data_IF_233083991447
#
_entry.id   IF_233083991447
#
_cell.length_a   1.000
_cell.length_b   1.000
_cell.length_c   1.000
_cell.angle_alpha   90.00
_cell.angle_beta   90.00
_cell.angle_gamma   90.00
#
_symmetry.space_group_name_H-M   'P 1'
#
loop_
_entity.id
_entity.type
_entity.pdbx_description
1 polymer ?
#
# COMPACT_ATOMS: atom_id res chain seq x y z
N UNK A 1 -9.14 -7.66 -0.13
CA UNK A 1 -8.16 -6.99 -0.81
C UNK A 1 -7.71 -5.86 0.34
N UNK A 2 -6.36 -5.18 0.67
CA UNK A 2 -6.51 -4.35 1.31
C UNK A 2 -6.23 -3.15 1.22
N UNK A 3 -6.61 -2.38 0.99
CA UNK A 3 -6.24 -0.57 0.34
C UNK A 3 -5.64 -0.21 1.38
N UNK A 4 -4.60 1.13 0.88
CA UNK A 4 -3.55 2.00 1.80
C UNK A 4 -3.28 0.92 3.07
N UNK A 5 -2.59 0.14 3.00
CA UNK A 5 -2.24 -0.76 3.50
C UNK A 5 -0.94 -0.17 4.48
N UNK A 6 -0.22 1.28 3.80
CA UNK A 6 0.91 1.80 4.75
C UNK A 6 0.28 2.42 6.06
N UNK A 7 -1.21 2.89 6.01
CA UNK A 7 -1.92 2.96 7.32
C UNK A 7 -2.02 1.93 8.44
N UNK A 8 -1.46 0.89 8.28
CA UNK A 8 -1.81 -0.14 8.89
C UNK A 8 -0.57 -0.75 9.52
N UNK A 9 -0.64 -0.57 11.07
CA UNK A 9 0.65 -1.55 11.55
C UNK A 9 0.55 -2.71 11.55
N UNK A 10 1.97 -3.37 11.80
CA UNK A 10 2.34 -4.66 11.51
C UNK A 10 1.38 -5.58 12.48
N UNK A 11 1.22 -5.60 13.62
CA UNK A 11 -0.04 -6.34 14.07
C UNK A 11 -1.35 -6.65 13.64
N UNK A 12 -1.98 -5.29 13.01
CA UNK A 12 -2.89 -5.79 12.15
C UNK A 12 -3.42 -6.18 11.03
N UNK A 13 -2.09 -5.65 9.97
CA UNK A 13 -1.12 -6.96 9.04
C UNK A 13 -1.31 -8.82 9.44
N UNK A 14 -0.83 -8.73 10.48
CA UNK A 14 -0.07 -10.26 10.49
C UNK A 14 -1.69 -10.46 11.17
N UNK A 15 -2.76 -9.87 12.07
CA UNK A 15 -4.10 -10.47 12.31
C UNK A 15 -4.28 -10.96 10.81
N UNK A 16 -5.14 -10.39 9.73
CA UNK A 16 -5.56 -9.93 8.98
C UNK A 16 -5.03 -11.22 7.53
N UNK A 17 -3.42 -11.35 7.60
CA UNK A 17 -2.77 -12.52 6.84
C UNK A 17 -2.80 -13.91 7.01
N UNK A 18 -2.89 -13.96 8.91
CA UNK A 18 -3.16 -14.77 9.75
C UNK A 18 -4.17 -15.41 9.11
N UNK A 19 -5.13 -15.38 9.08
CA UNK A 19 -6.91 -15.78 9.07
C UNK A 19 -7.06 -15.91 7.69
N UNK A 20 -6.02 -16.02 6.32
CA UNK A 20 -6.79 -16.21 4.97
C UNK A 20 -6.56 -17.91 4.71
N UNK A 21 -7.91 -17.49 4.47
CA UNK A 21 -8.53 -19.50 4.50
C UNK A 21 -7.97 -20.13 3.31
N UNK A 22 -8.53 -21.50 2.86
CA UNK A 22 -7.78 -22.03 1.93
C UNK A 22 -8.26 -21.42 0.50
N UNK A 23 -7.74 -21.91 -0.50
CA UNK A 23 -7.91 -21.34 -1.95
C UNK A 23 -8.44 -19.50 -2.27
N UNK A 24 -7.72 -19.22 -0.88
CA UNK A 24 -7.97 -17.58 -0.92
C UNK A 24 -6.36 -16.78 -1.33
N UNK A 25 -6.93 -15.79 -1.53
CA UNK A 25 -5.82 -14.68 -2.21
C UNK A 25 -6.02 -13.29 -1.12
N UNK A 26 -4.82 -12.49 -0.74
CA UNK A 26 -5.06 -11.35 -0.37
C UNK A 26 -3.92 -10.84 -0.83
N UNK A 27 -4.62 -8.98 -1.68
CA UNK A 27 -3.97 -8.39 -2.33
C UNK A 27 -3.79 -7.30 -1.32
N UNK A 28 -2.42 -6.37 -1.08
CA UNK A 28 -2.42 -5.28 -0.37
C UNK A 28 -1.45 -4.11 -1.45
N UNK A 29 -2.48 -3.44 -1.53
CA UNK A 29 -1.61 -1.86 -1.68
C UNK A 29 -1.35 -0.99 -1.29
N UNK A 30 -0.30 -0.71 -1.45
CA UNK A 30 0.40 0.89 -0.74
C UNK A 30 1.07 1.81 -1.73
N UNK A 31 0.88 2.73 -1.00
CA UNK A 31 1.93 3.94 -1.20
C UNK A 31 3.00 4.04 -0.55
N UNK A 32 4.27 3.90 -1.39
CA UNK A 32 5.73 4.32 -0.76
C UNK A 32 5.86 6.03 -0.29
N UNK A 33 5.37 6.09 -1.43
CA UNK A 33 5.77 8.18 -1.16
C UNK A 33 4.64 8.71 -0.08
N UNK A 34 3.75 7.71 0.36
CA UNK A 34 2.41 8.74 1.31
C UNK A 34 3.68 8.40 3.12
N UNK A 35 4.27 7.54 3.11
CA UNK A 35 4.99 7.31 4.34
C UNK A 35 5.52 8.08 5.47
N UNK A 36 5.80 9.34 4.82
CA UNK A 36 6.33 10.58 5.57
C UNK A 36 6.08 11.29 6.49
N UNK A 37 4.09 10.65 6.33
CA UNK A 37 3.43 11.85 7.26
C UNK A 37 2.67 10.22 8.79
N UNK A 38 3.22 9.55 8.43
CA UNK A 38 3.24 8.66 9.49
C UNK A 38 4.00 8.44 10.16
N UNK A 39 3.58 8.56 11.79
CA UNK A 39 4.36 7.61 12.68
C UNK A 39 4.58 6.78 13.15
N UNK A 40 4.70 5.91 12.24
CA UNK A 40 5.66 4.94 12.03
C UNK A 40 7.33 4.26 12.16
N UNK A 41 7.67 3.69 12.52
CA UNK A 41 9.30 3.00 12.71
C UNK A 41 9.14 2.91 10.98
N UNK A 42 11.06 2.86 10.88
CA UNK A 42 11.24 2.65 9.78
C UNK A 42 11.13 1.18 9.73
N UNK A 43 10.73 0.63 10.65
CA UNK A 43 10.81 -1.21 11.06
C UNK A 43 9.22 -1.62 10.96
N UNK A 44 8.49 -0.61 10.79
CA UNK A 44 7.20 -1.07 10.87
C UNK A 44 5.95 -0.92 9.78
N UNK A 45 4.88 -1.29 9.81
CA UNK A 45 3.75 -1.84 9.00
C UNK A 45 4.24 -2.21 8.17
N UNK A 46 3.48 -1.73 6.66
CA UNK A 46 3.44 -3.08 5.42
C UNK A 46 5.18 -3.33 4.67
N UNK A 47 5.95 -2.28 5.07
CA UNK A 47 7.03 -2.58 4.34
C UNK A 47 8.12 -3.47 5.33
N UNK A 48 7.91 -3.85 6.43
CA UNK A 48 8.23 -4.76 7.42
C UNK A 48 7.62 -6.16 6.92
N UNK A 49 6.40 -6.08 6.22
CA UNK A 49 5.85 -7.11 6.36
C UNK A 49 6.30 -7.67 4.43
N UNK A 50 6.88 -6.44 3.78
CA UNK A 50 7.22 -7.09 2.50
C UNK A 50 8.60 -7.53 2.79
N UNK A 51 9.44 -6.65 3.40
CA UNK A 51 11.07 -7.37 3.39
C UNK A 51 10.89 -8.94 4.13
N UNK A 52 9.96 -9.12 5.16
CA UNK A 52 10.44 -10.13 6.00
C UNK A 52 10.09 -11.18 4.96
N UNK A 53 8.59 -11.35 4.00
CA UNK A 53 8.07 -11.89 2.98
C UNK A 53 9.07 -12.47 1.36
N UNK A 54 9.58 -11.20 1.70
CA UNK A 54 10.71 -11.70 0.04
C UNK A 54 11.31 -12.45 -0.09
N UNK A 55 11.03 -13.08 -1.48
CA UNK A 55 12.06 -14.53 -1.78
C UNK A 55 10.75 -15.54 -1.63
N UNK A 56 9.85 -15.32 -0.42
CA UNK A 56 8.77 -16.82 -0.26
C UNK A 56 8.55 -17.30 -1.29
N UNK A 57 8.35 -18.81 -1.81
CA UNK A 57 7.24 -18.87 -2.82
C UNK A 57 6.06 -18.57 -2.99
N UNK A 58 5.13 -18.60 -1.96
CA UNK A 58 3.57 -17.75 -1.58
C UNK A 58 3.93 -16.49 -1.86
N UNK A 59 4.63 -15.90 -1.64
CA UNK A 59 4.35 -14.37 -1.52
C UNK A 59 4.98 -13.07 -2.83
N UNK A 60 4.58 -12.45 -3.48
CA UNK A 60 4.74 -11.82 -4.82
C UNK A 60 4.88 -10.47 -4.71
N UNK A 61 5.48 -9.68 -4.20
CA UNK A 61 5.55 -7.87 -4.47
C UNK A 61 5.35 -7.50 -5.79
N UNK A 62 4.79 -6.84 -6.42
CA UNK A 62 4.77 -5.92 -7.67
C UNK A 62 4.54 -4.26 -7.19
N UNK A 63 5.48 -3.54 -7.84
CA UNK A 63 5.99 -2.07 -8.12
C UNK A 63 5.44 -1.45 -9.16
N UNK A 64 4.24 -0.70 -8.90
CA UNK A 64 3.83 0.06 -10.41
C UNK A 64 4.44 0.96 -9.96
N UNK A 65 5.45 1.55 -11.69
CA UNK A 65 6.05 2.83 -11.77
C UNK A 65 5.35 3.71 -12.84
N UNK A 66 4.40 3.40 -13.37
CA UNK A 66 3.25 3.94 -14.06
C UNK A 66 2.33 4.63 -13.19
N UNK A 67 2.10 5.41 -13.40
CA UNK A 67 0.56 6.26 -13.06
C UNK A 67 -0.55 6.67 -14.12
N UNK A 68 -1.79 6.46 -14.49
CA UNK A 68 -2.74 6.60 -15.09
C UNK A 68 -3.77 7.68 -14.38
N UNK A 69 -4.26 8.69 -14.93
CA UNK A 69 -5.03 9.96 -14.49
C UNK A 69 -6.06 9.58 -15.25
N UNK A 70 -7.18 9.58 -15.12
CA UNK A 70 -8.44 9.99 -15.60
C UNK A 70 -8.60 11.29 -15.88
N UNK A 71 -9.23 12.31 -17.34
CA UNK A 71 -9.36 13.05 -17.27
C UNK A 71 -10.35 13.83 -16.23
N UNK A 72 -11.24 13.00 -15.48
CA UNK A 72 -11.46 13.39 -14.34
C UNK A 72 -11.13 14.10 -12.86
N UNK A 73 -9.86 12.90 -12.72
CA UNK A 73 -9.19 13.32 -11.57
C UNK A 73 -8.04 14.37 -12.03
N UNK A 74 -7.45 14.69 -13.01
CA UNK A 74 -7.23 15.52 -13.58
C UNK A 74 -7.94 17.02 -13.44
N UNK A 75 -8.89 17.19 -13.85
CA UNK A 75 -9.92 18.10 -13.41
C UNK A 75 -10.18 18.43 -12.12
N UNK A 76 -10.71 17.65 -11.33
CA UNK A 76 -10.52 17.53 -9.76
C UNK A 76 -9.17 18.04 -9.59
N UNK A 77 -7.79 17.81 -9.53
CA UNK A 77 -6.56 18.28 -8.77
C UNK A 77 -6.59 19.53 -9.46
N UNK A 78 -7.19 20.03 -10.81
CA UNK A 78 -6.89 21.65 -11.47
C UNK A 78 -8.07 22.56 -10.57
N UNK A 79 -9.20 22.29 -10.21
CA UNK A 79 -10.33 22.88 -9.18
C UNK A 79 -10.18 22.98 -8.02
N UNK A 80 -9.16 21.86 -7.22
CA UNK A 80 -9.75 22.28 -6.00
C UNK A 80 -7.69 22.31 -5.54
N UNK A 81 -7.01 22.01 -5.93
CA UNK A 81 -5.44 22.38 -5.43
C UNK A 81 -4.85 23.80 -6.07
N UNK A 82 -5.93 24.45 -7.18
CA UNK A 82 -5.00 25.59 -8.09
C UNK A 82 -4.03 24.98 -8.91
N UNK A 83 -3.66 26.41 -9.76
CA UNK A 83 -3.09 26.26 -10.68
C UNK A 83 -1.31 26.09 -9.79
N UNK A 84 -0.70 24.60 -9.98
CA UNK A 84 1.09 24.56 -9.89
C UNK A 84 1.42 25.69 -10.12
N UNK A 85 1.91 26.10 -8.83
CA UNK A 85 2.82 27.63 -8.96
C UNK A 85 4.13 27.33 -9.93
#
# INVERSE_FOLDING_TARGET
>A
IVDEAQSLERGVLLTVLSRIGQNSRVILTHDVAQRDNLRVGRHDGVVAVVETLKGHPLFAHVTLTRSERSPIAALVTEMLEGPAS
#
